data_IF_503079114698
#
_entry.id   IF_503079114698
#
_cell.length_a   1.000
_cell.length_b   1.000
_cell.length_c   1.000
_cell.angle_alpha   90.00
_cell.angle_beta   90.00
_cell.angle_gamma   90.00
#
_symmetry.space_group_name_H-M   'P 1'
#
loop_
_entity.id
_entity.type
_entity.pdbx_description
1 polymer ?
#
# COMPACT_ATOMS: atom_id res chain seq x y z
N UNK A 1 -27.34 -31.87 -15.64
CA UNK A 1 -26.47 -30.34 -15.14
C UNK A 1 -24.88 -30.47 -15.90
N UNK A 2 -24.67 -29.82 -16.25
CA UNK A 2 -23.09 -29.55 -16.72
C UNK A 2 -22.75 -29.33 -15.37
N UNK A 3 -20.87 -30.46 -15.23
CA UNK A 3 -20.30 -29.72 -14.26
C UNK A 3 -19.62 -28.31 -14.20
N UNK A 4 -19.53 -27.69 -12.84
CA UNK A 4 -18.52 -26.65 -13.45
C UNK A 4 -17.31 -26.35 -14.22
N UNK A 5 -17.19 -27.64 -13.67
CA UNK A 5 -15.51 -27.60 -14.73
C UNK A 5 -15.80 -28.15 -16.10
N UNK A 6 -17.08 -28.40 -16.46
CA UNK A 6 -17.78 -28.68 -17.86
C UNK A 6 -18.01 -27.37 -18.22
N UNK A 7 -18.59 -26.80 -17.87
CA UNK A 7 -18.53 -25.26 -17.93
C UNK A 7 -17.19 -24.53 -18.12
N UNK A 8 -16.62 -24.78 -17.32
CA UNK A 8 -14.89 -24.30 -17.43
C UNK A 8 -14.63 -24.43 -18.69
N UNK A 9 -14.43 -26.02 -19.12
CA UNK A 9 -13.84 -26.06 -20.23
C UNK A 9 -14.04 -25.88 -21.78
N UNK A 10 -15.59 -24.98 -21.23
CA UNK A 10 -15.52 -24.22 -22.68
C UNK A 10 -15.12 -22.57 -22.94
N UNK A 11 -14.44 -22.39 -21.83
CA UNK A 11 -13.44 -21.15 -21.70
C UNK A 11 -12.34 -21.00 -21.94
N UNK A 12 -11.69 -20.46 -22.62
CA UNK A 12 -10.04 -20.45 -23.34
C UNK A 12 -9.21 -20.62 -21.81
N UNK A 13 -8.42 -21.17 -21.81
CA UNK A 13 -7.49 -21.80 -20.60
C UNK A 13 -6.93 -19.90 -20.35
N UNK A 14 -6.33 -18.82 -20.77
CA UNK A 14 -6.66 -17.70 -20.05
C UNK A 14 -7.20 -16.80 -21.32
N UNK A 15 -7.30 -15.34 -20.26
CA UNK A 15 -7.68 -14.54 -20.93
C UNK A 15 -6.79 -13.30 -22.19
N UNK A 16 -7.08 -13.13 -23.27
CA UNK A 16 -6.36 -12.67 -24.32
C UNK A 16 -6.01 -11.35 -23.65
N UNK A 17 -6.20 -10.59 -23.06
CA UNK A 17 -5.59 -9.24 -22.57
C UNK A 17 -5.25 -9.41 -20.90
N UNK A 18 -3.76 -9.51 -21.20
CA UNK A 18 -2.85 -9.70 -19.95
C UNK A 18 -2.79 -8.30 -19.12
N UNK A 19 -3.14 -6.91 -19.41
CA UNK A 19 -3.06 -5.87 -19.05
C UNK A 19 -3.48 -4.98 -18.39
N UNK A 20 -5.16 -5.33 -18.44
CA UNK A 20 -5.84 -4.42 -17.54
C UNK A 20 -6.18 -4.53 -15.97
N UNK A 21 -5.11 -5.00 -15.38
CA UNK A 21 -5.23 -5.59 -14.11
C UNK A 21 -5.06 -3.74 -13.14
N UNK A 22 -4.95 -2.95 -13.76
CA UNK A 22 -4.69 -1.56 -13.17
C UNK A 22 -5.57 -0.70 -12.64
N UNK A 23 -7.04 -1.19 -13.39
CA UNK A 23 -8.12 -0.61 -13.00
C UNK A 23 -9.86 -1.12 -12.24
N UNK A 24 -8.86 -2.35 -11.32
CA UNK A 24 -9.83 -3.29 -11.14
C UNK A 24 -10.45 -2.77 -9.72
N UNK A 25 -10.77 -1.56 -9.08
CA UNK A 25 -11.01 -1.56 -7.90
C UNK A 25 -12.40 -0.53 -8.12
N UNK A 26 -13.58 -0.08 -9.32
CA UNK A 26 -14.52 0.86 -9.48
C UNK A 26 -15.95 -0.22 -10.41
N UNK A 27 -15.58 -1.28 -11.00
CA UNK A 27 -16.50 -2.04 -11.89
C UNK A 27 -17.76 -2.52 -11.52
N UNK A 28 -18.73 -2.68 -11.23
CA UNK A 28 -19.75 -3.35 -10.90
C UNK A 28 -19.64 -4.71 -11.35
N UNK A 29 -20.08 -6.05 -10.17
CA UNK A 29 -20.25 -7.29 -11.05
C UNK A 29 -21.38 -7.56 -11.60
N UNK A 30 -21.27 -8.12 -13.33
CA UNK A 30 -22.07 -7.94 -14.18
C UNK A 30 -22.64 -9.40 -14.23
N UNK A 31 -23.87 -9.85 -13.58
CA UNK A 31 -24.57 -10.73 -13.70
C UNK A 31 -25.11 -10.57 -14.84
N UNK A 32 -25.01 -12.15 -15.61
CA UNK A 32 -25.19 -12.85 -16.78
C UNK A 32 -26.84 -14.17 -16.54
N UNK A 33 -27.73 -13.95 -17.64
CA UNK A 33 -28.57 -15.50 -17.21
C UNK A 33 -28.19 -15.91 -18.96
N UNK A 34 -27.62 -17.37 -18.63
CA UNK A 34 -27.49 -17.83 -19.19
C UNK A 34 -28.96 -19.32 -19.68
N UNK A 35 -29.85 -18.86 -18.78
CA UNK A 35 -31.31 -19.41 -18.76
C UNK A 35 -32.38 -18.16 -19.10
N UNK A 36 -33.78 -18.47 -19.27
CA UNK A 36 -34.59 -17.74 -19.85
C UNK A 36 -35.31 -17.77 -18.86
N UNK A 37 -35.64 -16.27 -17.75
CA UNK A 37 -36.53 -15.58 -17.41
C UNK A 37 -37.29 -14.78 -17.48
N UNK A 38 -38.53 -14.60 -16.88
CA UNK A 38 -39.33 -13.14 -17.11
C UNK A 38 -38.48 -11.87 -16.40
N UNK A 39 -38.77 -10.72 -16.67
CA UNK A 39 -38.45 -9.55 -16.25
C UNK A 39 -38.83 -9.40 -14.94
N UNK A 40 -39.65 -10.03 -14.25
CA UNK A 40 -39.79 -9.84 -13.27
C UNK A 40 -38.83 -10.84 -12.09
N UNK A 41 -38.41 -12.21 -12.53
CA UNK A 41 -37.33 -12.69 -11.83
C UNK A 41 -36.04 -12.84 -12.02
N UNK A 42 -36.11 -11.48 -13.24
CA UNK A 42 -34.40 -11.11 -13.63
C UNK A 42 -34.47 -10.10 -12.91
N UNK A 43 -35.52 -9.31 -12.28
CA UNK A 43 -35.32 -8.25 -11.06
C UNK A 43 -34.95 -8.72 -9.57
N UNK A 44 -35.45 -10.06 -9.55
CA UNK A 44 -35.81 -11.16 -8.06
C UNK A 44 -34.12 -11.50 -7.86
N UNK A 45 -33.58 -12.40 -9.25
CA UNK A 45 -32.43 -12.35 -9.10
C UNK A 45 -31.15 -10.98 -8.47
N UNK A 46 -31.52 -10.15 -9.36
CA UNK A 46 -30.32 -8.48 -9.19
C UNK A 46 -30.72 -8.81 -7.62
N UNK A 47 -31.78 -8.40 -7.33
CA UNK A 47 -32.10 -8.09 -5.23
C UNK A 47 -31.66 -9.14 -5.33
N UNK A 48 -31.95 -10.53 -4.97
CA UNK A 48 -31.22 -11.67 -4.05
C UNK A 48 -30.00 -11.67 -4.09
N UNK A 49 -29.24 -11.52 -4.73
CA UNK A 49 -27.31 -11.08 -5.17
C UNK A 49 -26.99 -9.71 -4.11
N UNK A 50 -27.95 -8.50 -4.44
CA UNK A 50 -26.86 -7.66 -3.56
C UNK A 50 -27.78 -7.25 -2.07
N UNK A 51 -29.06 -8.02 -1.70
CA UNK A 51 -29.95 -7.60 -0.69
C UNK A 51 -29.23 -9.22 0.87
N UNK A 52 -28.17 -9.62 0.15
CA UNK A 52 -27.54 -11.01 0.86
C UNK A 52 -26.90 -10.01 2.04
N UNK A 53 -27.06 -11.30 3.02
CA UNK A 53 -26.18 -10.47 4.55
C UNK A 53 -25.06 -9.57 4.37
N UNK A 54 -24.17 -10.19 3.61
CA UNK A 54 -22.81 -10.03 3.63
C UNK A 54 -23.00 -9.28 1.58
N UNK A 55 -23.55 -8.60 1.33
CA UNK A 55 -23.68 -8.39 -0.17
C UNK A 55 -22.56 -7.08 -0.14
N UNK A 56 -22.25 -6.68 -1.00
CA UNK A 56 -21.12 -5.22 -1.15
C UNK A 56 -22.87 -4.52 -2.11
N UNK A 57 -23.74 -5.22 -2.60
CA UNK A 57 -25.11 -4.45 -3.63
C UNK A 57 -24.21 -3.94 -4.60
N UNK A 58 -22.99 -4.36 -5.09
CA UNK A 58 -22.29 -4.31 -6.31
C UNK A 58 -22.46 -4.74 -7.78
N UNK A 59 -23.41 -5.84 -7.73
CA UNK A 59 -24.01 -6.66 -8.84
C UNK A 59 -24.85 -5.83 -9.65
N UNK A 60 -24.93 -5.91 -10.84
CA UNK A 60 -25.55 -5.38 -11.79
C UNK A 60 -26.27 -6.45 -13.16
N UNK A 61 -26.97 -6.35 -13.19
CA UNK A 61 -27.84 -7.30 -14.38
C UNK A 61 -27.38 -7.06 -15.49
N UNK A 62 -27.03 -7.94 -16.64
CA UNK A 62 -26.60 -7.39 -17.84
C UNK A 62 -28.06 -8.02 -18.59
N UNK A 63 -29.03 -7.73 -19.33
CA UNK A 63 -30.32 -8.08 -20.12
C UNK A 63 -29.82 -8.21 -21.66
N UNK A 64 -28.92 -7.09 -22.33
CA UNK A 64 -28.59 -6.74 -23.55
C UNK A 64 -26.98 -7.53 -23.95
N UNK A 65 -26.45 -8.22 -24.80
CA UNK A 65 -27.70 -9.12 -25.68
C UNK A 65 -28.59 -10.14 -24.74
N UNK A 66 -29.61 -10.61 -24.80
CA UNK A 66 -29.80 -11.49 -24.33
C UNK A 66 -29.48 -13.11 -24.43
N UNK A 67 -28.85 -13.72 -23.17
CA UNK A 67 -27.85 -15.05 -23.43
C UNK A 67 -28.56 -15.94 -23.22
N UNK A 68 -29.85 -15.97 -22.79
CA UNK A 68 -30.82 -16.73 -22.29
C UNK A 68 -31.22 -18.05 -22.67
N UNK A 69 -29.90 -18.82 -23.88
CA UNK A 69 -29.98 -19.53 -24.50
C UNK A 69 -28.40 -20.10 -24.83
N UNK A 70 -27.32 -18.73 -24.60
CA UNK A 70 -26.28 -19.19 -24.99
C UNK A 70 -25.42 -20.00 -24.00
N UNK A 71 -24.21 -20.05 -24.10
CA UNK A 71 -22.79 -21.03 -23.61
C UNK A 71 -22.15 -20.12 -22.69
N UNK A 72 -22.05 -20.58 -22.04
CA UNK A 72 -21.04 -19.48 -20.86
C UNK A 72 -19.84 -19.01 -21.51
N UNK A 73 -19.40 -19.88 -23.37
CA UNK A 73 -18.52 -19.23 -23.65
C UNK A 73 -19.09 -17.69 -24.52
N UNK A 74 -20.40 -18.02 -24.74
CA UNK A 74 -21.21 -16.64 -25.52
C UNK A 74 -21.24 -15.40 -24.83
N UNK A 75 -21.33 -15.86 -23.22
CA UNK A 75 -21.46 -14.61 -22.04
C UNK A 75 -20.03 -14.17 -21.84
N UNK A 76 -19.00 -14.88 -21.58
CA UNK A 76 -17.54 -14.87 -21.95
C UNK A 76 -17.15 -13.95 -23.68
N UNK A 77 -17.15 -14.40 -24.27
CA UNK A 77 -17.36 -13.50 -25.71
C UNK A 77 -17.67 -12.14 -25.48
N UNK A 78 -18.77 -11.98 -25.11
CA UNK A 78 -19.87 -10.84 -24.93
C UNK A 78 -19.13 -10.16 -23.61
N UNK A 79 -18.71 -10.32 -22.46
CA UNK A 79 -18.59 -9.60 -21.58
C UNK A 79 -17.12 -8.97 -21.75
N UNK A 80 -16.00 -9.68 -22.28
CA UNK A 80 -14.83 -9.74 -23.21
C UNK A 80 -14.86 -8.18 -23.89
N UNK A 81 -15.82 -7.95 -24.91
CA UNK A 81 -16.42 -6.83 -25.51
C UNK A 81 -16.96 -6.17 -24.56
N UNK A 82 -17.68 -6.10 -24.17
CA UNK A 82 -18.77 -5.24 -23.06
C UNK A 82 -17.80 -4.11 -22.13
N UNK A 83 -16.76 -4.98 -20.98
CA UNK A 83 -15.88 -4.45 -20.70
C UNK A 83 -15.20 -3.49 -20.98
N UNK A 84 -14.40 -3.43 -22.60
CA UNK A 84 -13.76 -2.58 -22.95
C UNK A 84 -14.87 -1.57 -23.69
N UNK A 85 -15.93 -1.37 -23.45
CA UNK A 85 -16.55 -0.63 -23.97
C UNK A 85 -17.28 0.68 -22.53
N UNK A 86 -17.20 -0.08 -22.04
CA UNK A 86 -17.91 0.52 -20.76
C UNK A 86 -16.87 0.18 -19.09
N UNK A 87 -16.41 1.41 -18.73
CA UNK A 87 -15.71 1.38 -17.33
C UNK A 87 -16.24 0.93 -16.08
N UNK A 88 -17.72 1.27 -16.05
CA UNK A 88 -17.95 0.60 -15.37
C UNK A 88 -18.87 -1.00 -14.86
N UNK A 89 -18.08 -1.49 -15.87
CA UNK A 89 -18.03 -3.24 -15.86
C UNK A 89 -16.71 -3.80 -14.80
N UNK A 90 -16.87 -4.47 -13.84
CA UNK A 90 -15.82 -4.85 -13.53
C UNK A 90 -14.87 -5.99 -14.80
N UNK A 91 -13.69 -5.72 -14.76
CA UNK A 91 -13.04 -6.15 -16.25
C UNK A 91 -12.51 -7.76 -15.78
N UNK A 92 -12.22 -8.66 -14.65
CA UNK A 92 -12.03 -9.27 -14.33
C UNK A 92 -13.20 -10.54 -13.95
N UNK A 93 -14.19 -9.56 -13.33
CA UNK A 93 -15.15 -11.23 -12.47
C UNK A 93 -16.62 -10.88 -12.83
N UNK A 94 -17.14 -11.42 -12.81
CA UNK A 94 -18.61 -11.67 -13.29
C UNK A 94 -19.28 -12.97 -12.82
N UNK A 95 -20.82 -13.13 -12.81
CA UNK A 95 -21.59 -13.67 -12.02
C UNK A 95 -22.54 -14.51 -13.82
N UNK A 96 -22.49 -15.99 -13.21
CA UNK A 96 -23.55 -16.29 -14.30
C UNK A 96 -24.60 -17.54 -13.85
N UNK A 97 -25.22 -16.99 -14.24
CA UNK A 97 -26.61 -17.64 -13.99
C UNK A 97 -27.11 -19.10 -14.56
N UNK A 98 -26.40 -20.44 -14.86
CA UNK A 98 -27.00 -21.44 -15.52
C UNK A 98 -28.05 -22.17 -15.69
N UNK A 99 -28.79 -22.14 -13.80
CA UNK A 99 -30.04 -22.47 -13.87
C UNK A 99 -30.86 -22.17 -13.45
N UNK A 100 -32.53 -22.46 -13.75
CA UNK A 100 -33.75 -21.76 -13.28
C UNK A 100 -33.62 -21.58 -11.97
N UNK A 101 -33.20 -22.59 -10.61
CA UNK A 101 -33.82 -23.21 -9.41
C UNK A 101 -32.27 -22.48 -8.91
N UNK A 102 -31.74 -21.18 -9.26
CA UNK A 102 -30.33 -20.82 -8.63
C UNK A 102 -30.56 -20.85 -7.24
N UNK A 103 -31.69 -20.21 -6.52
CA UNK A 103 -31.21 -20.71 -4.99
C UNK A 103 -31.24 -21.99 -4.89
N UNK A 104 -31.29 -22.98 -5.32
CA UNK A 104 -30.98 -24.78 -4.85
C UNK A 104 -29.67 -24.60 -5.37
N UNK A 105 -29.63 -24.16 -6.93
CA UNK A 105 -28.38 -24.73 -7.27
C UNK A 105 -27.14 -24.31 -7.31
N UNK A 106 -27.11 -22.98 -7.05
CA UNK A 106 -26.34 -21.89 -7.24
C UNK A 106 -26.07 -21.01 -8.05
N UNK A 107 -25.16 -20.07 -8.30
CA UNK A 107 -24.81 -18.98 -9.42
C UNK A 107 -23.17 -19.74 -9.73
N UNK A 108 -22.67 -19.41 -10.82
CA UNK A 108 -21.17 -19.21 -11.50
C UNK A 108 -20.50 -18.31 -10.95
N UNK A 109 -19.30 -18.12 -10.31
CA UNK A 109 -18.23 -17.02 -10.65
C UNK A 109 -17.59 -17.01 -11.25
N UNK A 110 -17.34 -16.69 -12.20
CA UNK A 110 -16.13 -16.18 -13.29
C UNK A 110 -15.24 -15.57 -12.98
N UNK A 111 -13.66 -15.92 -12.59
CA UNK A 111 -12.12 -15.07 -12.41
C UNK A 111 -11.71 -15.26 -13.49
N UNK A 112 -11.10 -14.19 -14.27
CA UNK A 112 -10.35 -14.30 -15.62
C UNK A 112 -9.05 -14.46 -15.09
N UNK A 113 -8.83 -13.91 -14.14
CA UNK A 113 -7.42 -13.42 -13.57
C UNK A 113 -6.76 -14.64 -12.61
N UNK A 114 -7.16 -15.88 -12.41
CA UNK A 114 -7.25 -16.56 -11.18
C UNK A 114 -5.43 -17.17 -11.68
N UNK A 115 -5.21 -17.10 -10.10
CA UNK A 115 -3.32 -17.04 -10.23
C UNK A 115 -3.16 -18.73 -10.21
N UNK A 116 -1.87 -19.27 -11.36
CA UNK A 116 -1.86 -20.21 -10.54
C UNK A 116 -0.27 -20.78 -10.12
N UNK A 117 0.00 -22.23 -10.24
CA UNK A 117 1.63 -22.34 -9.49
C UNK A 117 2.30 -22.11 -10.22
N UNK A 118 2.21 -21.83 -11.24
CA UNK A 118 3.53 -21.30 -12.63
C UNK A 118 3.58 -19.54 -12.72
N UNK A 119 2.76 -19.15 -11.90
CA UNK A 119 2.40 -17.76 -12.40
C UNK A 119 2.03 -17.01 -13.21
N UNK A 120 1.04 -17.78 -13.96
CA UNK A 120 0.12 -17.52 -15.60
C UNK A 120 -1.13 -17.57 -14.65
N UNK A 121 -1.51 -16.61 -15.38
CA UNK A 121 -3.27 -16.14 -14.94
C UNK A 121 -4.18 -17.13 -15.96
N UNK A 122 -4.62 -17.77 -15.31
CA UNK A 122 -6.22 -18.67 -15.94
C UNK A 122 -7.46 -18.29 -15.70
N UNK A 123 -8.38 -18.67 -16.78
CA UNK A 123 -9.84 -18.27 -16.43
C UNK A 123 -10.17 -19.60 -15.41
N UNK A 124 -10.88 -19.13 -14.24
CA UNK A 124 -11.46 -20.04 -13.69
C UNK A 124 -13.12 -19.86 -13.45
N UNK A 125 -13.76 -21.28 -13.14
CA UNK A 125 -15.10 -20.90 -12.78
C UNK A 125 -15.65 -21.70 -11.64
N UNK A 126 -16.00 -21.15 -10.87
CA UNK A 126 -16.67 -21.78 -9.36
C UNK A 126 -17.63 -21.51 -9.39
N UNK A 127 -18.34 -22.56 -8.61
CA UNK A 127 -19.54 -22.55 -8.18
C UNK A 127 -20.02 -21.88 -6.62
N UNK A 128 -20.90 -21.18 -6.18
CA UNK A 128 -21.30 -20.93 -5.08
C UNK A 128 -22.92 -20.68 -4.66
N UNK A 129 -23.34 -20.14 -3.58
CA UNK A 129 -24.67 -19.80 -3.33
C UNK A 129 -24.86 -18.42 -3.94
N UNK A 130 -25.91 -18.08 -4.62
CA UNK A 130 -26.29 -16.76 -4.95
C UNK A 130 -26.36 -15.84 -3.84
N UNK A 131 -26.13 -15.99 -2.36
CA UNK A 131 -26.50 -15.35 -1.70
C UNK A 131 -24.97 -14.63 -1.46
N UNK A 132 -24.20 -15.70 -1.26
CA UNK A 132 -22.53 -15.23 -1.63
C UNK A 132 -21.93 -14.92 -2.48
N UNK A 133 -22.43 -15.05 -3.73
CA UNK A 133 -21.61 -14.27 -5.33
C UNK A 133 -21.45 -13.08 -5.20
N UNK A 134 -22.15 -11.92 -4.86
CA UNK A 134 -21.00 -10.87 -4.75
C UNK A 134 -19.81 -10.76 -3.67
N UNK A 135 -20.46 -11.22 -2.16
CA UNK A 135 -19.01 -11.07 -1.47
C UNK A 135 -17.71 -12.11 -2.34
N UNK A 136 -18.35 -13.27 -3.12
CA UNK A 136 -17.18 -13.52 -3.43
C UNK A 136 -16.56 -13.03 -4.78
N UNK A 137 -17.19 -12.10 -5.28
CA UNK A 137 -16.09 -11.33 -6.33
C UNK A 137 -15.78 -10.41 -5.76
N UNK A 138 -16.51 -9.61 -4.55
CA UNK A 138 -15.28 -8.54 -3.64
C UNK A 138 -14.31 -9.24 -3.34
N UNK A 139 -14.31 -9.94 -2.33
CA UNK A 139 -12.85 -11.30 -1.94
C UNK A 139 -11.95 -11.49 -2.82
N UNK A 140 -12.33 -12.05 -4.12
CA UNK A 140 -11.66 -12.07 -5.17
C UNK A 140 -10.69 -10.97 -5.95
N UNK A 141 -11.56 -9.98 -6.02
CA UNK A 141 -10.92 -8.90 -6.27
C UNK A 141 -10.29 -8.08 -5.13
N UNK A 142 -10.39 -8.15 -4.22
CA UNK A 142 -9.53 -7.74 -3.33
C UNK A 142 -8.36 -8.42 -2.51
N UNK A 143 -8.57 -9.71 -3.44
CA UNK A 143 -7.71 -11.10 -2.47
C UNK A 143 -7.42 -11.42 -1.59
N UNK A 144 -8.83 -11.25 -0.64
CA UNK A 144 -9.18 -11.38 1.17
C UNK A 144 -9.13 -13.38 0.49
N UNK A 145 -9.78 -13.67 -0.38
CA UNK A 145 -9.67 -14.87 -0.46
C UNK A 145 -9.00 -15.53 -1.30
N UNK A 146 -8.45 -16.93 -1.33
CA UNK A 146 -7.65 -17.49 -2.66
C UNK A 146 -9.11 -17.91 -3.52
N UNK A 147 -8.93 -18.01 -4.97
CA UNK A 147 -9.92 -18.66 -6.11
C UNK A 147 -9.74 -20.24 -5.31
N UNK A 148 -8.57 -20.63 -5.24
CA UNK A 148 -8.53 -22.35 -4.57
C UNK A 148 -9.70 -22.28 -3.30
N UNK A 149 -9.13 -21.45 -2.22
CA UNK A 149 -9.98 -21.46 -1.29
C UNK A 149 -11.77 -21.88 -1.27
N UNK A 150 -12.48 -21.20 -2.15
CA UNK A 150 -13.36 -21.18 -2.74
C UNK A 150 -13.43 -22.34 -4.13
N UNK A 151 -12.91 -23.26 -4.74
CA UNK A 151 -12.58 -23.98 -5.11
C UNK A 151 -13.10 -25.18 -3.62
N UNK A 152 -12.29 -25.29 -2.89
CA UNK A 152 -12.37 -26.51 -1.89
C UNK A 152 -13.75 -25.94 -1.16
N UNK A 153 -14.42 -25.12 -1.13
CA UNK A 153 -15.68 -24.88 -0.44
C UNK A 153 -16.53 -25.33 -1.59
N UNK A 154 -16.70 -25.30 -2.96
CA UNK A 154 -17.35 -25.70 -3.89
C UNK A 154 -17.49 -27.09 -3.27
N UNK A 155 -16.42 -28.21 -3.47
CA UNK A 155 -16.47 -29.26 -3.44
C UNK A 155 -17.16 -29.64 -2.47
N UNK A 156 -16.52 -29.18 -1.21
CA UNK A 156 -17.17 -29.25 -0.20
C UNK A 156 -19.19 -29.21 0.01
N UNK A 157 -19.33 -28.06 -0.71
CA UNK A 157 -20.91 -27.73 -0.78
C UNK A 157 -21.49 -28.01 -1.86
N UNK A 158 -21.19 -28.22 -2.64
CA UNK A 158 -21.38 -27.89 -4.05
C UNK A 158 -21.28 -30.02 -4.96
N UNK A 159 -20.02 -30.50 -4.61
CA UNK A 159 -20.00 -31.33 -5.03
C UNK A 159 -19.23 -31.16 -6.35
N UNK A 160 -17.96 -29.78 -6.19
CA UNK A 160 -17.16 -29.34 -7.16
C UNK A 160 -15.91 -30.35 -7.28
N UNK A 161 -15.02 -30.69 -7.88
CA UNK A 161 -14.11 -31.47 -8.44
C UNK A 161 -13.04 -30.87 -7.10
N UNK A 162 -12.01 -31.80 -6.93
CA UNK A 162 -11.16 -31.66 -6.32
C UNK A 162 -10.05 -30.51 -6.96
N UNK A 163 -10.07 -29.02 -6.59
CA UNK A 163 -9.33 -28.36 -7.53
C UNK A 163 -7.93 -28.60 -7.40
N UNK A 164 -6.89 -29.36 -6.67
CA UNK A 164 -5.30 -29.63 -6.57
C UNK A 164 -5.64 -30.85 -7.59
N UNK A 165 -6.52 -31.41 -8.17
CA UNK A 165 -6.12 -32.53 -9.16
C UNK A 165 -7.18 -31.73 -10.45
N UNK A 166 -7.00 -30.28 -10.50
CA UNK A 166 -7.25 -29.78 -11.47
C UNK A 166 -6.31 -28.78 -12.50
N UNK A 167 -5.91 -29.81 -13.88
CA UNK A 167 -4.38 -29.32 -14.08
C UNK A 167 -4.53 -28.09 -14.97
N UNK A 168 -5.72 -27.12 -14.60
CA UNK A 168 -5.65 -25.91 -15.42
C UNK A 168 -5.16 -24.99 -13.80
N UNK A 169 -5.01 -25.17 -12.71
CA UNK A 169 -4.66 -24.86 -11.54
C UNK A 169 -2.96 -25.04 -11.80
N UNK A 170 -3.40 -26.47 -11.46
CA UNK A 170 -1.80 -26.85 -10.51
C UNK A 170 -1.10 -27.43 -12.19
N UNK A 171 0.08 -26.94 -12.53
CA UNK A 171 1.13 -27.86 -13.49
C UNK A 171 1.48 -29.10 -12.89
N UNK A 172 2.08 -29.11 -11.15
CA UNK A 172 2.86 -30.12 -10.92
C UNK A 172 1.77 -30.60 -9.89
N UNK A 173 2.09 -32.00 -9.27
CA UNK A 173 1.57 -32.57 -8.41
C UNK A 173 1.50 -31.52 -7.05
N UNK A 174 0.34 -31.19 -6.55
CA UNK A 174 -0.35 -30.16 -5.72
C UNK A 174 -0.22 -31.02 -4.27
N UNK A 175 0.35 -31.90 -4.19
CA UNK A 175 0.98 -32.79 -2.98
C UNK A 175 2.40 -32.51 -2.70
N UNK A 176 3.23 -32.15 -3.92
CA UNK A 176 4.30 -32.15 -3.44
C UNK A 176 4.51 -30.49 -3.15
N UNK A 177 5.48 -30.11 -2.22
CA UNK A 177 5.77 -28.67 -1.55
C UNK A 177 5.87 -28.13 -2.31
N UNK A 178 5.40 -26.96 -2.90
CA UNK A 178 5.20 -25.98 -3.44
C UNK A 178 6.77 -25.68 -3.79
N UNK A 179 7.21 -25.30 -4.87
CA UNK A 179 9.00 -24.75 -4.81
C UNK A 179 9.00 -23.35 -4.11
N UNK A 180 9.43 -23.42 -3.27
CA UNK A 180 10.23 -22.09 -2.60
C UNK A 180 9.66 -20.64 -3.37
N UNK A 181 8.26 -20.55 -3.30
CA UNK A 181 7.85 -19.37 -3.70
C UNK A 181 9.14 -18.04 -2.93
N UNK A 182 10.39 -17.79 -3.58
CA UNK A 182 10.36 -16.62 -3.41
C UNK A 182 10.08 -16.08 -2.53
N UNK A 183 10.94 -15.55 -1.10
CA UNK A 183 10.11 -15.44 0.33
C UNK A 183 9.31 -13.84 -0.07
N UNK A 184 7.61 -14.50 -0.04
CA UNK A 184 6.82 -13.01 -0.19
C UNK A 184 6.53 -12.29 0.79
N UNK A 185 7.25 -11.47 1.50
CA UNK A 185 6.71 -10.82 2.67
C UNK A 185 5.63 -9.85 2.58
N UNK A 186 4.46 -10.11 3.92
CA UNK A 186 3.45 -9.04 3.89
C UNK A 186 4.50 -7.72 4.35
N UNK A 187 4.18 -6.47 3.99
CA UNK A 187 4.12 -5.34 4.62
C UNK A 187 2.60 -5.21 5.86
N UNK A 188 2.85 -4.46 6.96
CA UNK A 188 2.03 -4.22 7.80
C UNK A 188 2.25 -2.72 8.11
N UNK A 189 1.03 -1.94 8.51
CA UNK A 189 1.21 -0.65 9.94
C UNK A 189 0.49 -0.68 10.51
N UNK A 190 0.55 0.65 11.10
CA UNK A 190 -0.18 0.63 12.55
C UNK A 190 -0.95 2.01 12.21
N UNK A 191 -2.07 1.93 12.42
CA UNK A 191 -3.02 3.44 12.47
C UNK A 191 -3.14 3.76 14.46
N UNK A 192 -2.35 2.55 14.97
CA UNK A 192 -2.65 2.57 16.61
C UNK A 192 -1.53 2.61 16.78
N UNK A 193 -1.64 3.04 18.38
CA UNK A 193 -0.27 2.84 19.04
C UNK A 193 0.38 1.94 19.91
N UNK A 194 -0.38 0.75 20.17
CA UNK A 194 -0.67 -0.54 20.14
C UNK A 194 -1.16 -1.10 19.53
N UNK A 195 -1.22 -1.70 18.75
CA UNK A 195 -1.59 -3.38 17.89
C UNK A 195 -1.11 -4.43 18.77
N UNK A 196 -2.40 -4.99 18.49
CA UNK A 196 -2.27 -6.25 19.79
C UNK A 196 -2.62 -7.28 19.21
N UNK A 197 -3.11 -7.74 17.86
CA UNK A 197 -3.49 -8.89 17.50
C UNK A 197 -2.47 -9.38 16.60
N UNK A 198 -1.76 -8.34 15.68
CA UNK A 198 -0.72 -8.76 15.02
C UNK A 198 0.53 -10.09 15.37
N UNK A 199 0.64 -9.89 17.01
CA UNK A 199 1.43 -10.98 17.67
C UNK A 199 0.92 -12.11 17.42
N UNK A 200 -0.12 -12.46 17.02
CA UNK A 200 -1.09 -13.84 16.84
C UNK A 200 -1.18 -14.08 15.60
N UNK A 201 -0.81 -13.33 15.06
CA UNK A 201 -0.32 -13.09 13.04
C UNK A 201 0.97 -14.22 12.91
N UNK A 202 1.78 -13.81 13.95
CA UNK A 202 3.39 -13.95 13.18
C UNK A 202 3.29 -15.35 13.74
N UNK A 203 4.86 -16.09 12.80
CA UNK A 203 5.00 -17.34 12.95
C UNK A 203 5.56 -17.13 14.38
N UNK A 204 5.24 -18.71 15.15
CA UNK A 204 5.39 -19.55 16.32
C UNK A 204 7.45 -18.72 16.42
N UNK A 205 7.40 -18.56 17.96
CA UNK A 205 9.07 -18.21 17.94
C UNK A 205 9.48 -17.58 17.08
N UNK A 206 8.31 -16.19 16.78
CA UNK A 206 8.77 -14.59 15.54
C UNK A 206 9.48 -13.83 16.59
N UNK A 207 9.78 -14.01 18.02
CA UNK A 207 10.50 -13.13 18.79
C UNK A 207 12.25 -13.62 18.62
N UNK A 208 12.32 -14.99 17.95
CA UNK A 208 13.59 -15.33 18.31
C UNK A 208 14.11 -15.66 16.42
N UNK A 209 13.08 -14.75 15.57
CA UNK A 209 13.52 -14.77 14.23
C UNK A 209 14.43 -14.00 13.98
N UNK A 210 15.27 -13.85 12.71
CA UNK A 210 16.48 -13.16 12.55
C UNK A 210 15.52 -11.87 11.61
N UNK A 211 15.93 -10.81 10.87
CA UNK A 211 15.59 -9.77 10.04
C UNK A 211 15.33 -10.49 8.79
N UNK A 212 14.15 -10.32 7.91
CA UNK A 212 13.56 -11.33 6.78
C UNK A 212 13.20 -13.09 7.00
N UNK A 213 13.16 -12.99 8.10
CA UNK A 213 12.86 -14.52 7.94
C UNK A 213 11.23 -14.35 8.73
N UNK A 214 10.36 -13.78 9.17
CA UNK A 214 9.07 -13.71 9.16
C UNK A 214 8.28 -12.96 7.81
N UNK A 215 7.68 -13.39 7.66
CA UNK A 215 6.58 -13.01 6.49
C UNK A 215 6.02 -11.90 6.49
N UNK A 216 5.67 -11.47 7.94
CA UNK A 216 5.38 -10.16 8.59
C UNK A 216 6.58 -8.76 8.70
N UNK A 217 6.29 -7.62 7.51
CA UNK A 217 7.19 -6.84 8.09
C UNK A 217 6.46 -5.72 7.92
N UNK A 218 7.16 -4.92 9.76
CA UNK A 218 6.37 -3.45 9.81
C UNK A 218 7.46 -2.74 8.64
N UNK A 219 5.89 -1.93 8.05
CA UNK A 219 6.26 -0.85 7.45
C UNK A 219 6.41 0.32 7.78
N UNK A 220 5.50 0.63 8.63
CA UNK A 220 5.21 1.79 9.63
C UNK A 220 4.40 1.69 10.60
N UNK A 221 3.79 3.06 11.29
CA UNK A 221 3.69 3.08 12.45
C UNK A 221 2.74 4.89 12.41
N UNK A 222 1.31 4.69 11.68
CA UNK A 222 1.30 6.14 11.40
C UNK A 222 0.07 6.70 12.22
N UNK A 223 -0.40 6.29 13.47
CA UNK A 223 -1.41 6.59 14.51
C UNK A 223 -1.31 8.12 15.13
N UNK A 224 0.08 8.48 14.50
CA UNK A 224 -0.05 10.56 15.13
C UNK A 224 -0.58 11.16 13.76
N UNK A 225 -1.17 10.19 12.56
CA UNK A 225 -1.22 11.53 11.09
C UNK A 225 -2.87 11.48 11.57
N UNK A 226 -3.24 12.50 11.13
CA UNK A 226 -4.62 13.14 10.71
C UNK A 226 -5.40 12.01 9.61
N UNK A 227 -4.67 11.50 9.03
CA UNK A 227 -5.16 10.72 8.06
C UNK A 227 -3.86 9.55 7.86
N UNK A 228 -4.03 8.72 8.37
CA UNK A 228 -3.33 7.49 8.38
C UNK A 228 -2.72 6.50 6.95
N UNK A 229 -4.28 6.77 6.36
CA UNK A 229 -4.13 6.10 5.50
C UNK A 229 -3.66 6.45 3.88
N UNK A 230 -3.72 7.98 3.59
CA UNK A 230 -2.95 8.86 3.26
C UNK A 230 -1.79 8.40 2.84
N UNK A 231 -1.18 8.33 4.24
CA UNK A 231 0.49 7.89 4.59
C UNK A 231 0.59 6.56 3.90
N UNK A 232 -0.38 5.44 4.28
CA UNK A 232 0.00 4.26 3.84
C UNK A 232 -0.45 3.89 2.15
N UNK A 233 -0.87 4.74 1.67
CA UNK A 233 -1.35 4.91 0.18
C UNK A 233 0.30 5.66 -0.35
N UNK A 234 0.58 6.21 0.29
CA UNK A 234 1.55 6.82 -0.35
C UNK A 234 2.87 6.20 -0.22
N UNK A 235 3.10 5.54 0.97
CA UNK A 235 4.36 5.02 1.07
C UNK A 235 4.70 3.78 0.89
N UNK A 236 2.98 3.00 0.18
CA UNK A 236 3.49 1.46 0.19
C UNK A 236 4.41 1.26 -1.33
N UNK A 237 4.20 1.87 -2.26
CA UNK A 237 4.43 1.80 -3.81
C UNK A 237 6.33 2.07 -3.55
N UNK A 238 6.24 2.61 -2.57
CA UNK A 238 8.15 2.91 -2.62
C UNK A 238 8.44 1.76 -1.29
N UNK A 239 7.85 1.32 -0.33
CA UNK A 239 8.39 0.52 0.41
C UNK A 239 8.28 -0.86 -0.37
N UNK A 240 7.84 -1.29 -1.77
CA UNK A 240 7.69 -2.39 -2.54
C UNK A 240 9.32 -2.09 -3.11
N UNK A 241 9.56 -0.75 -3.52
CA UNK A 241 10.83 -0.36 -4.05
C UNK A 241 12.14 -0.86 -3.38
N UNK A 242 12.09 -0.64 -2.20
CA UNK A 242 13.48 -0.92 -1.20
C UNK A 242 13.10 -2.34 -0.80
N UNK A 243 11.72 -2.86 -0.46
CA UNK A 243 12.10 -4.65 0.10
C UNK A 243 11.43 -5.38 -1.54
N UNK A 244 12.17 -5.88 -2.23
CA UNK A 244 11.91 -6.03 -3.45
C UNK A 244 10.49 -7.55 -3.24
N UNK A 245 11.14 -8.55 -2.16
CA UNK A 245 10.35 -8.89 -1.23
C UNK A 245 9.10 -8.76 -0.56
N UNK A 246 8.58 -7.37 -0.71
CA UNK A 246 7.39 -7.03 -0.15
C UNK A 246 6.55 -7.50 -1.69
N UNK A 247 5.20 -8.40 -1.15
CA UNK A 247 3.89 -8.52 -1.81
C UNK A 247 3.02 -7.25 -2.16
N UNK A 248 3.71 -6.72 -3.43
CA UNK A 248 3.41 -5.43 -3.82
C UNK A 248 1.74 -5.03 -4.36
N UNK A 249 0.67 -6.01 -3.55
CA UNK A 249 -0.59 -6.11 -3.92
C UNK A 249 -1.20 -6.12 -2.35
N UNK A 250 -0.38 -6.59 -1.55
CA UNK A 250 -1.06 -7.05 -0.54
C UNK A 250 -0.55 -6.38 0.76
N UNK A 251 -1.61 -5.92 1.43
CA UNK A 251 -0.86 -5.05 3.41
C UNK A 251 -1.64 -5.40 4.29
N UNK A 252 -1.24 -5.48 5.29
CA UNK A 252 -1.89 -5.44 6.68
C UNK A 252 -1.86 -4.38 7.59
N UNK A 253 -2.97 -3.45 8.18
CA UNK A 253 -3.43 -2.34 8.59
C UNK A 253 -3.60 -2.75 10.03
N UNK A 254 -3.19 -2.51 11.42
CA UNK A 254 -3.83 -2.40 12.47
C UNK A 254 -4.58 -1.16 12.64
N UNK A 255 -5.45 -1.24 13.23
CA UNK A 255 -7.01 0.04 13.20
C UNK A 255 -7.52 -0.24 14.24
N UNK A 256 -7.22 -1.04 15.29
CA UNK A 256 -8.17 -0.72 16.64
C UNK A 256 -6.58 -1.16 17.52
N UNK A 257 -6.74 -0.93 19.14
CA UNK A 257 -5.92 -0.83 19.58
C UNK A 257 -6.52 -2.34 20.49
N UNK A 258 -5.59 -3.32 21.00
CA UNK A 258 -6.01 -4.81 21.29
C UNK A 258 -6.43 -5.70 20.81
N UNK A 259 -7.32 -7.14 21.49
CA UNK A 259 -7.04 -8.20 20.72
C UNK A 259 -8.34 -8.28 20.28
N UNK A 260 -8.96 -7.34 19.28
CA UNK A 260 -10.62 -7.65 18.86
C UNK A 260 -10.33 -8.04 17.66
N UNK A 261 -11.52 -8.79 17.10
CA UNK A 261 -11.94 -9.71 15.72
C UNK A 261 -11.35 -8.90 14.62
N UNK A 262 -11.61 -7.58 14.81
CA UNK A 262 -11.34 -6.19 13.75
C UNK A 262 -10.62 -5.14 13.82
N UNK A 263 -9.58 -5.89 14.44
CA UNK A 263 -8.31 -4.57 14.64
C UNK A 263 -7.13 -4.91 13.86
N UNK A 264 -7.49 -5.72 12.83
CA UNK A 264 -6.61 -5.37 11.72
C UNK A 264 -7.26 -5.73 10.08
N UNK A 265 -6.71 -4.86 9.53
CA UNK A 265 -7.29 -4.78 7.92
C UNK A 265 -6.72 -5.45 6.72
N UNK A 266 -6.94 -6.21 6.28
CA UNK A 266 -5.97 -6.56 4.98
C UNK A 266 -6.61 -5.90 3.77
N UNK A 267 -5.48 -5.61 3.30
CA UNK A 267 -5.69 -4.11 2.17
C UNK A 267 -4.65 -4.49 1.24
N UNK A 268 -5.96 -4.19 -0.12
CA UNK A 268 -5.34 -3.99 -1.66
C UNK A 268 -4.60 -3.55 -2.01
N UNK A 269 -3.50 -2.95 -2.36
CA UNK A 269 -3.17 -1.63 -2.92
C UNK A 269 -3.42 -1.42 -4.38
N UNK A 270 -4.23 -0.27 -4.38
CA UNK A 270 -4.97 0.34 -6.37
C UNK A 270 -3.49 0.82 -6.93
N UNK A 271 -2.53 -0.31 -7.05
CA UNK A 271 -1.05 -0.19 -7.60
C UNK A 271 -0.90 -1.01 -8.45
N UNK A 272 -0.83 -1.14 -9.65
CA UNK A 272 -0.09 -2.55 -10.39
C UNK A 272 1.13 -3.18 -9.94
N UNK A 273 1.91 -2.18 -9.69
CA UNK A 273 3.12 -2.84 -9.28
C UNK A 273 3.81 -2.72 -10.01
N UNK A 274 4.10 -1.55 -11.26
CA UNK A 274 4.81 -1.49 -12.03
C UNK A 274 5.73 -0.36 -10.87
N UNK A 275 7.37 -0.81 -11.72
CA UNK A 275 8.00 0.10 -10.92
C UNK A 275 8.60 0.79 -12.06
N UNK A 276 8.55 0.53 -13.44
CA UNK A 276 9.25 1.51 -14.53
C UNK A 276 8.03 2.54 -14.97
N UNK A 277 6.95 2.56 -14.52
CA UNK A 277 6.04 3.72 -15.28
C UNK A 277 5.68 4.20 -13.27
N UNK A 278 6.24 4.55 -12.65
CA UNK A 278 5.86 5.03 -11.21
C UNK A 278 6.57 5.96 -11.45
N UNK A 279 6.19 7.39 -11.59
CA UNK A 279 6.91 8.92 -11.00
C UNK A 279 6.52 9.38 -10.55
N UNK A 280 6.81 9.18 -8.97
CA UNK A 280 6.74 9.67 -7.74
C UNK A 280 6.94 10.90 -7.86
N UNK A 281 5.93 11.99 -7.43
CA UNK A 281 6.13 13.51 -7.72
C UNK A 281 7.02 13.58 -7.06
N UNK A 282 8.23 14.29 -7.24
CA UNK A 282 9.39 14.57 -6.27
C UNK A 282 8.94 16.04 -5.95
N UNK A 283 8.15 16.33 -6.62
CA UNK A 283 7.96 17.89 -5.73
C UNK A 283 7.23 17.94 -4.79
N UNK A 284 8.14 17.99 -3.59
CA UNK A 284 8.25 18.55 -2.11
C UNK A 284 8.53 19.95 -2.81
N UNK A 285 7.62 20.74 -2.11
CA UNK A 285 8.82 22.36 -1.90
C UNK A 285 9.91 22.36 -1.54
N UNK A 286 10.30 22.02 -0.83
CA UNK A 286 11.55 21.95 -0.03
C UNK A 286 12.53 21.40 -1.05
N UNK A 287 12.68 19.96 -2.07
CA UNK A 287 13.65 19.30 -3.15
C UNK A 287 13.56 20.65 -4.20
N UNK A 288 12.28 21.06 -4.57
CA UNK A 288 12.36 22.34 -5.72
C UNK A 288 12.73 23.67 -5.26
N UNK A 289 12.55 23.99 -3.93
CA UNK A 289 13.64 24.89 -4.09
C UNK A 289 14.81 25.11 -3.06
N UNK A 290 15.58 23.62 -2.74
CA UNK A 290 16.79 23.44 -2.39
C UNK A 290 17.52 23.72 -3.84
N UNK A 291 17.11 22.93 -4.68
CA UNK A 291 17.42 22.57 -6.12
C UNK A 291 17.52 24.36 -7.09
N UNK A 292 16.30 24.75 -6.93
CA UNK A 292 16.39 26.15 -7.49
C UNK A 292 17.44 27.22 -6.69
N UNK A 293 17.48 27.27 -5.87
CA UNK A 293 19.03 27.86 -4.43
C UNK A 293 20.08 27.10 -4.79
N UNK A 294 20.05 26.11 -5.24
CA UNK A 294 21.60 25.41 -5.19
C UNK A 294 21.30 24.23 -6.12
N UNK A 295 21.45 24.72 -7.66
CA UNK A 295 21.24 23.52 -8.76
C UNK A 295 22.34 23.06 -8.45
N UNK A 296 24.06 23.35 -8.16
CA UNK A 296 24.97 22.58 -8.17
C UNK A 296 25.02 21.09 -6.96
N UNK A 297 23.90 21.25 -6.53
CA UNK A 297 23.69 19.91 -5.70
C UNK A 297 23.34 18.74 -6.07
N UNK A 298 23.97 17.37 -6.59
CA UNK A 298 23.41 16.32 -7.32
C UNK A 298 22.27 16.11 -6.72
N UNK A 299 21.19 15.41 -7.55
CA UNK A 299 20.03 15.48 -7.03
C UNK A 299 19.48 13.35 -8.20
N UNK A 300 18.96 12.82 -7.46
CA UNK A 300 18.38 11.35 -8.08
C UNK A 300 17.14 11.45 -8.24
N UNK A 301 16.66 10.61 -9.06
CA UNK A 301 15.20 10.11 -8.65
C UNK A 301 14.79 9.46 -7.48
N UNK A 302 15.52 9.09 -6.05
CA UNK A 302 15.36 8.50 -5.23
C UNK A 302 15.50 9.69 -4.04
N UNK A 303 15.38 10.71 -4.30
CA UNK A 303 16.17 11.81 -3.36
C UNK A 303 14.83 11.97 -2.69
N UNK A 304 13.38 11.87 -2.83
CA UNK A 304 12.77 12.15 -1.90
C UNK A 304 12.39 11.04 -0.82
N UNK A 305 12.53 9.59 -1.40
CA UNK A 305 12.76 8.79 -0.66
C UNK A 305 13.70 8.69 0.44
N UNK A 306 14.62 9.47 0.14
CA UNK A 306 15.79 9.81 1.01
C UNK A 306 15.14 10.94 2.49
N UNK A 307 14.55 11.68 1.94
CA UNK A 307 13.61 12.74 2.74
C UNK A 307 12.71 12.19 3.54
N UNK A 308 12.10 11.48 3.09
CA UNK A 308 10.76 10.49 3.77
C UNK A 308 11.51 9.83 4.94
N UNK A 309 12.41 9.42 4.49
CA UNK A 309 13.35 8.21 5.14
C UNK A 309 14.63 9.27 6.79
N UNK A 310 14.53 10.18 6.21
CA UNK A 310 15.33 11.29 7.20
C UNK A 310 14.11 12.14 8.22
N UNK A 311 13.20 12.21 7.57
CA UNK A 311 12.12 12.80 8.41
C UNK A 311 11.02 11.49 8.95
N UNK A 312 11.73 10.38 9.05
CA UNK A 312 10.91 9.91 9.95
C UNK A 312 11.61 9.70 10.74
N UNK A 313 13.30 9.76 10.93
CA UNK A 313 14.35 9.97 11.59
C UNK A 313 13.91 11.26 12.70
N UNK A 314 13.24 12.12 11.75
CA UNK A 314 12.93 13.61 12.38
C UNK A 314 11.78 13.11 13.85
N UNK A 315 11.03 12.90 13.30
CA UNK A 315 9.86 12.25 13.74
C UNK A 315 9.99 11.54 15.16
N UNK A 316 11.10 10.50 15.16
CA UNK A 316 11.88 9.74 16.15
C UNK A 316 12.13 11.05 17.15
N UNK A 317 12.97 11.25 16.61
CA UNK A 317 13.55 12.54 17.44
C UNK A 317 12.68 12.88 19.11
N UNK A 318 11.93 13.17 18.80
CA UNK A 318 10.31 13.51 19.64
C UNK A 318 10.35 12.19 21.05
N UNK A 319 10.27 11.24 20.91
CA UNK A 319 10.63 10.05 21.60
C UNK A 319 11.84 10.05 22.35
N UNK A 320 12.78 11.22 21.60
CA UNK A 320 13.92 11.12 22.46
C UNK A 320 14.51 12.23 23.25
N UNK A 321 13.43 13.13 23.24
CA UNK A 321 14.05 14.49 24.18
C UNK A 321 14.09 14.11 25.56
N UNK A 322 15.23 14.47 26.19
CA UNK A 322 15.54 13.81 27.24
C UNK A 322 14.38 14.56 28.01
N UNK A 323 13.69 14.14 29.31
CA UNK A 323 13.10 14.39 30.38
C UNK A 323 13.26 15.87 30.92
N UNK A 324 14.87 16.26 30.68
CA UNK A 324 15.24 17.20 31.45
C UNK A 324 15.37 18.52 30.35
N UNK A 325 14.96 18.47 29.33
CA UNK A 325 14.40 19.46 28.48
C UNK A 325 12.99 19.73 28.49
N UNK A 326 12.44 18.81 28.85
CA UNK A 326 10.48 18.66 29.28
C UNK A 326 9.99 19.60 29.86
N UNK A 327 10.28 20.80 30.27
CA UNK A 327 10.22 22.05 30.81
C UNK A 327 8.29 22.10 30.44
N UNK A 328 8.10 22.91 31.67
CA UNK A 328 6.86 23.30 31.23
C UNK A 328 6.82 24.20 30.44
N UNK A 329 7.26 25.16 30.25
CA UNK A 329 7.42 26.14 29.18
C UNK A 329 7.79 25.67 27.51
N UNK A 330 8.29 24.60 27.20
CA UNK A 330 8.29 23.60 26.55
C UNK A 330 7.23 23.13 25.59
N UNK A 331 6.85 22.41 27.27
CA UNK A 331 5.84 21.28 26.60
C UNK A 331 4.43 22.55 26.32
N UNK A 332 4.28 23.41 26.80
CA UNK A 332 3.18 24.52 26.33
C UNK A 332 3.52 25.11 25.12
N UNK A 333 4.56 25.24 24.84
CA UNK A 333 4.37 25.82 23.56
C UNK A 333 4.41 24.40 22.65
N UNK A 334 4.97 23.10 22.52
CA UNK A 334 4.93 22.20 21.63
C UNK A 334 4.04 21.19 22.08
N UNK A 335 2.74 21.29 22.91
CA UNK A 335 1.91 20.15 22.95
C UNK A 335 1.11 20.30 22.04
N UNK A 336 0.55 21.13 20.86
CA UNK A 336 -0.09 21.68 19.87
C UNK A 336 0.64 20.39 18.44
N UNK A 337 2.06 20.86 18.82
CA UNK A 337 3.14 20.35 17.41
C UNK A 337 3.18 18.60 17.81
N UNK A 338 3.56 18.45 18.75
CA UNK A 338 3.71 17.41 18.82
C UNK A 338 3.31 16.47 20.45
N UNK A 339 1.96 16.62 19.87
CA UNK A 339 1.15 15.85 21.41
C UNK A 339 1.56 14.36 22.31
N UNK A 340 2.61 13.79 21.81
CA UNK A 340 3.25 12.41 22.16
C UNK A 340 4.05 13.03 23.76
N UNK A 341 4.58 14.33 23.72
CA UNK A 341 5.41 14.90 24.51
C UNK A 341 4.47 14.71 25.89
N UNK A 342 3.22 14.63 25.91
CA UNK A 342 2.22 14.44 27.22
C UNK A 342 2.11 13.48 27.69
N UNK A 343 2.27 12.55 26.73
CA UNK A 343 2.11 10.83 27.38
C UNK A 343 2.20 10.42 28.49
N UNK A 344 1.17 10.42 29.60
CA UNK A 344 1.51 9.44 30.83
C UNK A 344 2.62 8.95 30.61
N UNK A 345 3.33 8.24 30.25
CA UNK A 345 4.40 7.23 30.41
C UNK A 345 5.93 6.72 29.43
N UNK A 346 5.77 8.80 29.14
CA UNK A 346 6.42 9.74 27.81
C UNK A 346 7.92 8.60 28.47
N UNK A 347 8.16 8.74 29.11
CA UNK A 347 9.91 8.18 29.91
C UNK A 347 10.05 6.58 29.39
N UNK A 348 9.08 5.78 29.24
CA UNK A 348 9.23 4.56 28.79
C UNK A 348 9.47 4.45 27.07
N UNK A 349 9.12 5.48 26.16
CA UNK A 349 9.21 5.07 25.04
C UNK A 349 10.66 5.48 24.75
N UNK A 350 11.53 6.12 25.44
CA UNK A 350 12.80 5.77 24.91
C UNK A 350 13.32 4.84 24.47
N UNK A 351 13.48 3.69 25.26
CA UNK A 351 13.98 2.52 25.00
C UNK A 351 13.32 2.27 23.45
N UNK A 352 12.52 1.89 23.54
CA UNK A 352 11.95 1.67 21.81
C UNK A 352 12.55 2.09 20.40
N UNK A 353 12.36 3.66 21.11
CA UNK A 353 13.16 4.87 20.37
C UNK A 353 14.74 4.74 20.05
N UNK A 354 14.98 4.56 21.12
CA UNK A 354 16.62 4.33 20.81
C UNK A 354 16.49 2.85 20.25
N UNK A 355 16.12 1.73 20.26
CA UNK A 355 16.09 0.51 19.26
C UNK A 355 16.11 1.10 17.84
N UNK A 356 14.57 1.67 17.50
CA UNK A 356 14.13 2.09 16.15
C UNK A 356 15.52 2.87 15.48
N UNK A 357 15.93 4.03 16.28
CA UNK A 357 17.07 4.88 15.62
C UNK A 357 18.23 3.90 15.68
N UNK A 358 18.87 3.14 16.07
CA UNK A 358 19.52 2.00 15.99
C UNK A 358 19.76 1.29 14.68
N UNK A 359 18.32 0.93 14.58
CA UNK A 359 17.96 0.00 13.43
C UNK A 359 18.18 0.97 12.12
N UNK A 360 17.36 2.01 12.03
CA UNK A 360 17.42 3.12 11.11
C UNK A 360 18.95 3.43 10.52
N UNK A 361 19.75 3.86 11.87
CA UNK A 361 21.09 4.22 11.54
C UNK A 361 21.91 3.03 11.51
N UNK A 362 22.14 1.61 11.34
CA UNK A 362 22.42 0.50 10.70
C UNK A 362 22.25 0.33 9.25
N UNK A 363 20.71 1.00 8.83
CA UNK A 363 20.54 0.63 7.31
C UNK A 363 21.18 2.04 6.34
N UNK A 364 21.53 3.26 7.29
CA UNK A 364 21.74 3.54 6.69
C UNK A 364 23.78 3.50 6.53
N UNK A 365 24.08 3.00 7.49
CA UNK A 365 25.42 2.72 7.65
C UNK A 365 26.04 1.51 6.98
N UNK A 366 24.88 0.37 6.91
CA UNK A 366 25.38 -0.71 6.00
C UNK A 366 24.70 -0.43 4.61
N UNK A 367 23.31 -0.11 4.49
CA UNK A 367 22.73 -0.24 2.91
C UNK A 367 23.31 0.93 2.13
N UNK A 368 22.84 2.46 2.75
CA UNK A 368 23.14 3.57 2.07
C UNK A 368 24.20 3.57 1.62
N UNK A 369 25.73 3.91 2.98
CA UNK A 369 27.05 3.94 2.96
C UNK A 369 27.57 2.53 2.59
N UNK A 370 27.26 1.57 1.66
CA UNK A 370 27.46 0.73 1.49
C UNK A 370 28.68 0.59 0.30
N UNK A 371 28.83 1.27 -0.22
CA UNK A 371 30.19 1.49 -1.36
C UNK A 371 31.21 2.11 0.03
N UNK A 372 32.33 1.88 -0.98
CA UNK A 372 33.46 2.41 0.08
C UNK A 372 33.30 3.88 -0.01
N UNK A 373 32.67 4.83 -0.62
CA UNK A 373 32.60 6.26 -0.76
C UNK A 373 32.17 6.69 0.81
N UNK A 374 31.86 8.06 0.44
CA UNK A 374 31.94 8.91 1.52
C UNK A 374 30.40 9.25 1.77
N UNK A 375 29.50 9.25 0.41
CA UNK A 375 28.04 9.64 0.30
C UNK A 375 26.97 8.57 -0.16
N UNK A 376 25.67 8.70 0.06
CA UNK A 376 24.37 7.75 -0.28
C UNK A 376 24.61 7.55 -1.51
N UNK A 377 24.78 8.59 -2.79
CA UNK A 377 24.92 8.09 -3.69
C UNK A 377 26.20 8.64 -4.90
N UNK A 378 27.22 8.70 -3.89
CA UNK A 378 28.81 8.74 -5.09
C UNK A 378 29.53 9.36 -3.85
N UNK A 379 30.47 10.02 -4.44
CA UNK A 379 32.19 10.37 -4.14
C UNK A 379 31.76 11.69 -4.09
N UNK A 380 30.63 12.35 -4.51
CA UNK A 380 29.86 13.72 -3.58
C UNK A 380 28.71 13.74 -2.95
N UNK A 381 28.62 14.87 -2.41
CA UNK A 381 27.65 15.00 -1.10
C UNK A 381 26.18 15.58 -2.17
N UNK A 382 25.43 14.50 -2.38
CA UNK A 382 24.15 14.93 -3.14
C UNK A 382 22.92 15.29 -1.89
N UNK A 383 21.97 15.64 -2.79
CA UNK A 383 20.40 16.24 -1.69
C UNK A 383 20.00 15.02 -0.50
N UNK A 384 20.42 13.54 -1.55
CA UNK A 384 20.19 12.59 -0.29
C UNK A 384 20.91 12.03 0.73
N UNK A 385 21.92 12.82 0.93
CA UNK A 385 22.56 13.03 1.97
C UNK A 385 22.44 14.08 3.09
N UNK A 386 21.86 15.54 2.13
CA UNK A 386 21.45 16.71 3.04
C UNK A 386 19.88 15.90 3.79
N UNK A 387 18.86 14.95 3.39
CA UNK A 387 17.75 14.36 3.92
C UNK A 387 18.24 13.63 5.13
N UNK A 388 19.37 12.68 4.55
CA UNK A 388 18.87 11.79 5.83
C UNK A 388 20.06 12.03 6.79
N UNK A 389 21.26 12.97 6.80
CA UNK A 389 22.34 13.29 7.55
C UNK A 389 21.91 14.24 8.45
N UNK A 390 21.10 15.33 8.33
CA UNK A 390 20.08 16.39 9.11
C UNK A 390 19.90 15.79 10.28
N UNK A 391 18.73 14.95 10.68
CA UNK A 391 18.33 14.17 11.36
C UNK A 391 19.43 13.21 12.42
N UNK A 392 20.30 12.93 11.79
CA UNK A 392 21.20 11.59 12.58
C UNK A 392 21.75 12.84 13.13
N UNK A 393 22.37 13.95 12.58
CA UNK A 393 23.16 15.09 13.34
C UNK A 393 22.41 15.24 14.52
N UNK A 394 21.68 15.91 14.52
CA UNK A 394 21.05 16.94 15.50
C UNK A 394 20.31 15.41 16.67
N UNK A 395 20.10 14.86 16.38
CA UNK A 395 19.76 13.33 17.12
C UNK A 395 21.01 13.07 18.73
N UNK A 396 22.01 12.72 17.80
CA UNK A 396 23.32 12.33 17.78
C UNK A 396 24.26 13.42 18.88
N UNK A 397 24.50 15.13 18.13
CA UNK A 397 25.06 15.31 18.99
C UNK A 397 24.05 16.39 19.65
N UNK A 398 22.55 17.09 19.51
CA UNK A 398 22.36 17.83 19.52
C UNK A 398 21.46 17.27 21.35
N UNK A 399 20.73 16.27 20.82
CA UNK A 399 20.08 15.37 21.97
C UNK A 399 21.26 14.14 22.91
N UNK A 400 21.93 14.87 22.28
CA UNK A 400 23.11 13.70 23.50
C UNK A 400 23.32 12.16 23.02
N UNK A 401 22.02 11.68 22.08
CA UNK A 401 22.45 10.31 21.95
C UNK A 401 23.36 9.70 21.51
N UNK A 402 24.53 10.30 20.74
CA UNK A 402 25.87 10.01 20.93
C UNK A 402 26.79 9.13 22.08
N UNK A 403 25.82 10.01 23.45
CA UNK A 403 26.14 9.23 24.48
C UNK A 403 25.98 8.08 24.84
N UNK A 404 24.87 7.29 24.11
CA UNK A 404 24.13 5.96 24.89
C UNK A 404 25.09 5.52 24.37
N UNK A 405 24.51 4.10 24.81
CA UNK A 405 25.42 2.65 24.32
C UNK A 405 25.20 1.95 22.95
N UNK A 406 26.39 1.65 22.53
CA UNK A 406 25.79 1.08 20.84
C UNK A 406 25.69 2.47 19.58
N UNK A 407 25.97 3.85 20.02
CA UNK A 407 25.69 4.91 19.02
C UNK A 407 26.96 5.46 19.10
N UNK A 408 27.92 4.91 19.63
CA UNK A 408 29.30 5.38 19.45
C UNK A 408 29.97 4.96 18.07
N UNK A 409 31.01 6.17 17.36
CA UNK A 409 31.81 5.71 16.55
C UNK A 409 32.54 4.24 16.34
N UNK A 410 32.62 3.56 16.97
CA UNK A 410 33.29 2.30 16.90
C UNK A 410 31.45 1.17 16.25
N UNK A 411 30.68 1.74 16.21
CA UNK A 411 29.14 1.16 16.25
C UNK A 411 28.65 1.72 14.60
N UNK A 412 29.33 3.19 14.13
CA UNK A 412 28.72 3.35 12.86
C UNK A 412 29.88 4.60 12.26
N UNK A 413 30.81 3.83 12.14
CA UNK A 413 32.19 4.22 11.47
C UNK A 413 32.07 5.60 10.25
N UNK A 414 31.25 4.87 9.01
CA UNK A 414 30.93 5.37 7.69
C UNK A 414 30.08 6.86 8.56
N UNK A 415 28.90 7.26 9.35
CA UNK A 415 28.17 7.60 9.19
C UNK A 415 28.94 8.88 10.49
N UNK A 416 29.79 8.08 11.09
CA UNK A 416 30.35 9.48 11.39
C UNK A 416 31.80 10.09 11.09
N UNK A 417 32.05 9.63 10.23
CA UNK A 417 33.22 10.08 8.65
C UNK A 417 32.09 11.10 8.01
N UNK A 418 31.13 10.71 7.75
CA UNK A 418 30.14 11.31 6.59
C UNK A 418 29.76 12.87 7.73
N UNK A 419 29.56 12.79 9.00
CA UNK A 419 29.19 13.85 9.77
C UNK A 419 30.30 14.84 9.97
N UNK A 420 31.50 14.40 9.92
CA UNK A 420 33.06 14.97 10.80
C UNK A 420 32.82 16.06 9.07
N UNK A 421 32.39 15.45 7.84
CA UNK A 421 33.16 16.15 6.59
C UNK A 421 31.60 17.05 5.95
N UNK A 422 31.17 17.50 6.84
CA UNK A 422 30.02 18.30 7.09
C UNK A 422 30.25 19.67 7.92
N UNK A 423 31.24 20.57 7.17
CA UNK A 423 31.35 22.02 7.58
C UNK A 423 29.87 23.00 7.63
N UNK A 424 29.46 23.58 8.51
CA UNK A 424 28.13 24.21 8.84
C UNK A 424 28.99 25.93 9.00
N UNK A 425 29.08 26.57 8.13
CA UNK A 425 29.43 27.78 7.31
C UNK A 425 29.09 28.70 8.68
N UNK A 426 29.91 29.69 9.21
CA UNK A 426 29.35 31.09 9.81
C UNK A 426 28.52 32.17 8.92
N UNK A 427 27.17 32.07 9.52
CA UNK A 427 26.33 33.00 8.91
C UNK A 427 26.15 34.26 9.66
N UNK A 428 26.04 35.09 9.09
CA UNK A 428 25.62 36.72 10.00
C UNK A 428 24.57 36.68 9.95
N UNK A 429 23.98 36.91 11.40
CA UNK A 429 22.14 37.07 11.98
C UNK A 429 22.10 37.84 11.42
N UNK A 430 20.78 37.84 10.61
CA UNK A 430 19.46 38.91 10.52
C UNK A 430 18.86 39.36 11.70
N UNK A 431 18.86 39.78 12.28
CA UNK A 431 17.05 40.76 13.24
C UNK A 431 15.78 40.31 12.42
N UNK A 432 14.92 40.07 13.48
CA UNK A 432 13.79 40.32 12.93
C UNK A 432 13.32 41.29 12.50
N UNK A 433 13.96 42.65 13.14
CA UNK A 433 13.49 44.00 12.34
C UNK A 433 13.69 43.94 10.98
N UNK A 434 15.09 43.64 10.99
CA UNK A 434 15.78 43.78 9.25
C UNK A 434 14.89 43.16 8.66
N UNK A 435 14.54 42.03 9.16
CA UNK A 435 14.17 40.96 8.29
C UNK A 435 12.37 41.45 7.77
N UNK A 436 11.42 42.22 8.64
CA UNK A 436 10.33 42.98 8.39
C UNK A 436 10.27 44.01 7.55
N UNK A 437 11.97 44.64 7.71
CA UNK A 437 12.54 46.41 6.71
C UNK A 437 12.37 45.34 5.04
N UNK A 438 13.11 44.29 5.14
CA UNK A 438 13.45 43.60 3.71
C UNK A 438 12.43 42.42 3.02
N UNK A 439 11.40 42.34 3.53
CA UNK A 439 10.53 41.32 2.63
C UNK A 439 8.98 42.47 2.35
N UNK A 440 8.98 43.55 2.62
CA UNK A 440 8.04 44.05 1.77
C UNK A 440 8.74 44.79 0.68
N UNK A 441 10.17 44.81 0.91
CA UNK A 441 10.80 45.58 -0.71
C UNK A 441 11.63 44.45 -1.47
N UNK A 442 11.54 43.03 -1.23
CA UNK A 442 12.27 42.17 -1.93
C UNK A 442 10.82 41.77 -2.95
N UNK A 443 11.54 41.60 -4.45
CA UNK A 443 10.83 41.15 -5.31
C UNK A 443 10.13 40.13 -4.91
N UNK A 444 8.86 39.90 -5.37
CA UNK A 444 8.21 38.56 -5.10
C UNK A 444 8.75 38.12 -6.52
N UNK A 445 8.86 36.64 -6.86
CA UNK A 445 8.89 36.15 -7.69
C UNK A 445 7.98 35.27 -8.26
N UNK A 446 6.73 35.48 -8.65
CA UNK A 446 5.59 34.82 -8.93
C UNK A 446 6.24 33.40 -9.84
N UNK A 447 5.77 32.33 -10.59
CA UNK A 447 6.08 31.51 -11.16
C UNK A 447 5.60 32.22 -12.73
N UNK A 448 5.91 33.37 -12.96
CA UNK A 448 6.14 33.63 -14.28
C UNK A 448 6.21 32.47 -15.33
N UNK A 449 5.04 31.89 -16.22
CA UNK A 449 5.54 30.90 -17.43
C UNK A 449 5.77 29.84 -17.06
N UNK A 450 5.79 28.79 -16.27
CA UNK A 450 5.46 27.18 -16.70
C UNK A 450 4.35 27.11 -17.43
N UNK A 451 4.13 26.84 -18.87
CA UNK A 451 3.27 26.07 -19.22
C UNK A 451 3.00 24.88 -18.94
N UNK A 452 2.99 24.98 -17.39
CA UNK A 452 2.15 23.14 -17.24
C UNK A 452 0.59 23.67 -16.64
N UNK A 453 -0.04 22.49 -17.87
CA UNK A 453 -1.12 21.72 -18.30
C UNK A 453 -1.66 21.55 -16.38
N UNK A 454 -1.83 22.77 -15.72
CA UNK A 454 -2.09 22.40 -14.45
C UNK A 454 -3.70 22.25 -14.58
N UNK A 455 -4.52 20.98 -15.50
CA UNK A 455 -5.78 20.84 -15.21
C UNK A 455 -5.76 20.07 -13.55
N UNK A 456 -4.53 19.71 -12.64
CA UNK A 456 -3.89 18.88 -12.27
C UNK A 456 -5.09 18.96 -10.85
N UNK A 457 -6.19 18.58 -10.98
CA UNK A 457 -6.73 17.91 -9.24
C UNK A 457 -7.56 18.44 -8.81
N UNK A 458 -7.34 19.99 -8.47
CA UNK A 458 -8.10 20.64 -7.33
C UNK A 458 -9.21 21.76 -8.57
N UNK A 459 -9.83 22.23 -8.41
CA UNK A 459 -11.22 23.11 -9.30
C UNK A 459 -10.92 24.28 -8.24
N UNK A 460 -9.57 25.21 -8.04
CA UNK A 460 -9.66 26.32 -7.93
C UNK A 460 -8.82 27.55 -8.92
N UNK A 461 -9.51 28.72 -9.05
CA UNK A 461 -9.17 29.12 -10.12
C UNK A 461 -7.96 30.27 -9.75
N UNK A 462 -7.21 30.70 -10.56
CA UNK A 462 -6.05 31.69 -9.98
C UNK A 462 -6.88 32.61 -9.51
N UNK A 463 -5.94 33.47 -8.30
CA UNK A 463 -7.12 34.72 -7.91
C UNK A 463 -8.32 34.39 -6.86
N UNK A 464 -8.55 33.04 -6.73
CA UNK A 464 -9.29 32.37 -6.06
C UNK A 464 -9.00 32.57 -4.23
N UNK A 465 -9.24 33.39 -3.21
CA UNK A 465 -9.07 33.75 -2.15
C UNK A 465 -8.81 32.35 -1.52
N UNK A 466 -8.16 31.53 -1.08
CA UNK A 466 -7.90 30.34 -0.25
C UNK A 466 -6.96 30.58 1.38
N UNK A 467 -7.59 29.58 2.42
CA UNK A 467 -6.71 29.14 3.30
C UNK A 467 -5.39 28.23 3.14
N UNK A 468 -4.52 28.09 3.11
CA UNK A 468 -3.53 27.21 3.56
C UNK A 468 -2.94 26.76 4.62
N UNK A 469 -3.46 25.62 5.30
CA UNK A 469 -3.23 25.35 6.66
C UNK A 469 -2.49 24.46 6.34
N UNK A 470 -1.40 23.68 7.18
CA UNK A 470 -0.23 23.03 7.58
C UNK A 470 -1.17 21.84 8.06
N UNK A 471 -1.44 20.73 6.61
CA UNK A 471 -2.05 19.32 7.65
C UNK A 471 -0.91 18.52 8.60
N UNK A 472 -1.08 18.48 9.74
CA UNK A 472 -0.13 18.15 10.98
C UNK A 472 -0.56 16.58 10.66
#
# INVERSE_FOLDING_TARGET
MASTKRLEDTLPPCDSHHNRASDTLSGQWPIYSLVTFNERCLKELESDINKAEDSTSNSLLITKPDSSNGTLRDVYDHHIRFRDENDMIHPTLFIAVDQRDYQAKGVLVVDLQVATDTSQTVIGVLRCGYEDADLYCANLDIGNMSFIDYKEEEQRLWGGEDPYENKRYFSKDATSPAPPLGKQHYAWYSNVEMAGPIQELLEPGWVDMDEGQSRLHRAGGWYNFPDPWHEIRRQFPYHCLQQPELHRKLFLVAEKAGNKPDAVSVCKAEWDGDLEGYHYDPNSYEVTIVQKLFPQVPTNPADKAYELFGTSICWLATRLISSAMLTSEFLQDRQTIFPILLDPDYSSLRSSALAELRAKMTIVEQDFLKSSELWINGPKLSLADIHVFWSIRWILFTLGVSNEPGFGRNNFPKIYKCLDQVVIPEVEGLSGEAATDVIPHAQFLPRENQDHDDQGMMDIPLGAIVSIEGTE
#
